data_IF_318049859914
#
_entry.id   IF_318049859914
#
_cell.length_a   1.000
_cell.length_b   1.000
_cell.length_c   1.000
_cell.angle_alpha   90.00
_cell.angle_beta   90.00
_cell.angle_gamma   90.00
#
_symmetry.space_group_name_H-M   'P 1'
#
loop_
_entity.id
_entity.type
_entity.pdbx_description
1 polymer ?
#
# COMPACT_ATOMS: atom_id res chain seq x y z
N UNK A 1 -19.90 -11.72 -6.78
CA UNK A 1 -18.82 -11.22 -6.00
C UNK A 1 -18.25 -11.41 -5.03
N UNK A 2 -17.05 -11.02 -4.44
CA UNK A 2 -16.16 -11.22 -3.00
C UNK A 2 -16.45 -10.66 -2.06
N UNK A 3 -16.54 -11.02 -0.97
CA UNK A 3 -16.39 -9.69 -0.06
C UNK A 3 -14.86 -9.51 0.54
N UNK A 4 -14.33 -8.71 0.96
CA UNK A 4 -13.35 -8.02 1.60
C UNK A 4 -12.60 -7.63 0.28
N UNK A 5 -11.25 -6.50 0.66
CA UNK A 5 -10.72 -5.85 -0.57
C UNK A 5 -9.18 -6.17 -0.45
N UNK A 6 -8.45 -5.39 -1.31
CA UNK A 6 -7.38 -5.85 -1.66
C UNK A 6 -6.13 -4.81 -1.63
N UNK A 7 -6.62 -2.99 -0.93
CA UNK A 7 -5.27 -2.04 -1.23
C UNK A 7 -4.43 -1.94 -1.33
N UNK A 8 -3.67 -0.98 -2.48
CA UNK A 8 -2.06 -0.75 -2.51
C UNK A 8 -1.57 0.21 -2.35
N UNK A 9 -0.76 0.45 -1.28
CA UNK A 9 0.23 1.82 -1.19
C UNK A 9 0.25 2.54 -2.40
N UNK A 10 -0.51 3.41 -2.46
CA UNK A 10 -0.08 4.91 -3.39
C UNK A 10 -1.55 4.75 -3.93
N UNK A 11 -2.54 4.12 -3.77
CA UNK A 11 -3.66 4.27 -4.55
C UNK A 11 -4.35 4.85 -3.40
N UNK A 12 -5.52 5.68 -4.04
CA UNK A 12 -6.62 6.98 -2.84
C UNK A 12 -7.30 6.03 -1.63
N UNK A 13 -7.20 5.03 -1.64
CA UNK A 13 -7.62 4.91 -0.03
C UNK A 13 -6.17 4.87 0.72
N UNK A 14 -5.51 4.60 0.22
CA UNK A 14 -4.20 4.91 1.01
C UNK A 14 -3.07 5.86 0.60
N UNK A 15 -2.74 6.59 0.24
CA UNK A 15 -2.01 7.65 -0.71
C UNK A 15 -0.30 7.31 -0.31
N UNK A 16 0.03 7.21 0.40
CA UNK A 16 1.40 7.12 1.13
C UNK A 16 1.86 6.15 0.87
N UNK A 17 2.95 6.22 -0.27
CA UNK A 17 3.75 4.71 -1.02
C UNK A 17 4.72 4.43 0.02
N UNK A 18 5.19 4.99 1.01
CA UNK A 18 6.14 4.46 1.70
C UNK A 18 6.26 3.02 2.67
N UNK A 19 4.11 3.17 2.95
CA UNK A 19 4.00 2.12 3.24
C UNK A 19 4.59 0.59 2.42
N UNK A 20 4.76 0.76 1.26
CA UNK A 20 5.56 -0.46 0.27
C UNK A 20 6.66 -0.95 1.28
N UNK A 21 7.56 -0.33 2.07
CA UNK A 21 8.74 -0.75 2.88
C UNK A 21 8.24 -1.22 3.66
N UNK A 22 7.03 -1.45 4.73
CA UNK A 22 6.83 -2.17 5.53
C UNK A 22 5.80 -3.30 4.98
N UNK A 23 5.07 -3.46 3.89
CA UNK A 23 5.14 -4.60 3.40
C UNK A 23 6.07 -5.49 2.86
N UNK A 24 6.87 -4.92 1.98
CA UNK A 24 8.46 -5.71 1.39
C UNK A 24 9.28 -6.49 2.71
N UNK A 25 9.33 -5.52 3.90
CA UNK A 25 9.70 -5.62 4.93
C UNK A 25 9.18 -6.95 5.78
N UNK A 26 7.94 -7.24 5.93
CA UNK A 26 7.06 -7.69 6.86
C UNK A 26 7.17 -9.24 6.04
N UNK A 27 7.05 -9.29 4.83
CA UNK A 27 7.08 -10.24 3.73
C UNK A 27 8.85 -11.21 3.22
N UNK A 28 9.70 -10.36 3.52
CA UNK A 28 11.03 -10.56 2.86
C UNK A 28 10.67 -10.85 1.48
N UNK A 29 9.84 -10.01 0.77
CA UNK A 29 9.71 -10.07 -0.62
C UNK A 29 10.72 -9.53 -1.72
N UNK A 30 11.37 -9.04 -1.46
CA UNK A 30 12.69 -9.16 -2.26
C UNK A 30 13.45 -10.59 -2.58
N UNK A 31 13.65 -10.82 -1.14
CA UNK A 31 14.72 -12.39 -1.32
C UNK A 31 13.57 -13.45 -1.74
N UNK A 32 12.38 -12.88 -1.34
CA UNK A 32 11.23 -14.02 -2.03
C UNK A 32 10.99 -14.26 -3.80
N UNK A 33 11.03 -13.16 -4.15
CA UNK A 33 10.28 -12.98 -5.41
C UNK A 33 11.44 -12.19 -6.17
N UNK A 34 12.49 -11.81 -5.86
CA UNK A 34 13.69 -10.42 -6.92
C UNK A 34 12.49 -9.01 -7.52
N UNK A 35 11.79 -9.19 -6.47
CA UNK A 35 10.65 -7.42 -6.55
C UNK A 35 12.02 -6.81 -6.10
N UNK A 36 12.21 -5.32 -6.21
CA UNK A 36 12.73 -4.07 -5.75
C UNK A 36 12.03 -3.16 -5.56
N UNK A 37 11.78 -2.29 -4.13
CA UNK A 37 11.42 -1.08 -4.45
C UNK A 37 12.41 -0.45 -5.38
N UNK A 38 12.61 0.62 -5.87
CA UNK A 38 13.44 1.82 -6.30
C UNK A 38 13.33 3.17 -4.52
N UNK A 39 14.33 3.96 -5.32
CA UNK A 39 14.38 5.01 -4.29
C UNK A 39 12.71 5.74 -4.08
N UNK A 40 12.07 6.13 -5.05
CA UNK A 40 10.48 6.39 -4.87
C UNK A 40 9.44 5.30 -4.95
N UNK A 41 9.79 4.13 -4.25
CA UNK A 41 9.01 3.02 -3.31
C UNK A 41 8.06 2.67 -5.12
N UNK A 42 8.53 2.59 -6.04
CA UNK A 42 8.37 2.09 -7.40
C UNK A 42 8.72 0.40 -7.57
N UNK A 43 8.28 -0.53 -7.60
CA UNK A 43 8.28 -1.69 -7.69
C UNK A 43 8.78 -1.96 -8.96
N UNK A 44 10.32 -2.57 -9.07
CA UNK A 44 10.94 -3.47 -10.20
C UNK A 44 10.83 -4.65 -10.01
N UNK A 45 10.75 -5.22 -11.19
CA UNK A 45 10.06 -5.26 -12.74
C UNK A 45 8.94 -4.49 -12.42
N UNK A 46 8.39 -3.42 -13.36
CA UNK A 46 7.48 -2.39 -13.43
C UNK A 46 6.42 -3.58 -13.64
N UNK A 47 5.77 -4.62 -13.72
CA UNK A 47 4.94 -5.09 -13.63
C UNK A 47 4.55 -6.15 -12.94
N UNK A 48 5.00 -5.41 -11.63
CA UNK A 48 4.74 -5.70 -10.15
C UNK A 48 2.99 -5.56 -9.61
N UNK A 49 2.61 -5.96 -8.47
CA UNK A 49 1.56 -5.76 -8.50
C UNK A 49 1.77 -6.29 -6.58
N UNK A 50 1.30 -5.07 -5.14
CA UNK A 50 1.46 -5.52 -3.96
C UNK A 50 -0.05 -4.70 -3.17
N UNK A 51 -0.05 -5.33 -2.24
CA UNK A 51 -0.50 -4.83 -1.56
C UNK A 51 -1.17 -5.53 0.04
N UNK A 52 -2.55 -5.16 0.23
CA UNK A 52 -3.12 -5.70 1.85
C UNK A 52 -3.96 -6.69 1.74
N UNK A 53 -4.74 -7.69 2.11
CA UNK A 53 -5.92 -8.23 2.31
C UNK A 53 -6.70 -7.72 3.39
N UNK A 54 -8.02 -6.82 3.29
CA UNK A 54 -9.15 -7.13 4.34
C UNK A 54 -10.01 -7.77 4.17
N UNK A 55 -10.28 -9.14 4.94
CA UNK A 55 -11.61 -9.53 4.80
C UNK A 55 -12.64 -9.11 5.63
N UNK A 56 -13.25 -7.91 6.10
CA UNK A 56 -14.00 -7.65 6.91
C UNK A 56 -15.05 -7.59 5.28
N UNK A 57 -16.15 -8.15 5.71
CA UNK A 57 -17.31 -8.15 5.06
C UNK A 57 -18.38 -6.68 4.40
N UNK A 58 -17.75 -5.91 5.05
CA UNK A 58 -18.24 -4.47 5.08
C UNK A 58 -16.87 -3.44 4.86
N UNK A 59 -15.78 -4.26 3.94
CA UNK A 59 -14.72 -2.99 3.83
C UNK A 59 -14.73 -3.10 2.42
N UNK A 60 -14.97 -1.51 1.82
CA UNK A 60 -14.67 -1.23 0.38
C UNK A 60 -13.54 -0.08 0.48
N UNK A 61 -13.47 0.06 -1.18
CA UNK A 61 -12.49 1.47 -1.44
C UNK A 61 -13.07 2.30 -1.45
N UNK A 62 -12.21 3.62 -0.56
CA UNK A 62 -12.35 4.97 -0.65
C UNK A 62 -11.55 5.74 -0.76
N UNK A 63 -11.68 6.56 -0.92
CA UNK A 63 -10.75 8.43 -1.21
C UNK A 63 -10.17 8.84 0.23
N UNK A 64 -9.19 9.11 0.87
CA UNK A 64 -8.56 9.56 1.79
C UNK A 64 -8.97 11.00 0.98
N UNK A 65 -9.10 11.41 0.15
CA UNK A 65 -9.40 13.25 -0.57
C UNK A 65 -8.04 13.86 0.47
N UNK A 66 -8.41 15.11 0.12
CA UNK A 66 -7.59 16.19 1.07
C UNK A 66 -7.59 16.20 2.76
N UNK A 67 -5.69 15.83 2.88
CA UNK A 67 -5.75 15.71 4.86
C UNK A 67 -5.31 17.13 4.77
N UNK A 68 -5.91 17.71 6.39
CA UNK A 68 -5.33 18.88 6.52
C UNK A 68 -4.18 18.83 7.73
N UNK A 69 -3.31 19.73 7.58
CA UNK A 69 -2.06 20.35 8.50
C UNK A 69 -1.86 19.57 9.75
N UNK A 70 -2.65 19.44 10.70
CA UNK A 70 -2.63 18.67 11.82
C UNK A 70 -2.62 17.25 11.48
N UNK A 71 -3.08 16.68 10.61
CA UNK A 71 -3.37 15.05 10.42
C UNK A 71 -1.89 14.71 9.92
N UNK A 72 -1.19 15.52 9.12
CA UNK A 72 -0.11 15.27 8.27
C UNK A 72 0.86 15.76 9.71
N UNK A 73 0.49 16.38 10.86
CA UNK A 73 1.85 16.37 12.02
C UNK A 73 1.43 15.03 12.73
N UNK A 74 0.15 14.72 13.09
CA UNK A 74 0.37 13.07 13.66
C UNK A 74 0.72 11.84 13.21
N UNK A 75 1.05 11.92 11.65
CA UNK A 75 1.19 10.93 11.36
C UNK A 75 3.10 10.52 11.09
N UNK A 76 3.64 12.21 10.98
CA UNK A 76 4.92 11.79 10.99
C UNK A 76 5.79 11.51 11.98
#
# INVERSE_FOLDING_TARGET
AYAGIRPAPGYPAQPDHTEKETLFRLLDATSQTGVELTESYAMWPGSSVSGLYIGHPESYYFGVAKVERDQVQDYA
#
